data_IF_269117540764
#
_entry.id   IF_269117540764
#
_cell.length_a   1.000
_cell.length_b   1.000
_cell.length_c   1.000
_cell.angle_alpha   90.00
_cell.angle_beta   90.00
_cell.angle_gamma   90.00
#
_symmetry.space_group_name_H-M   'P 1'
#
loop_
_entity.id
_entity.type
_entity.pdbx_description
1 polymer ?
#
# COMPACT_ATOMS: atom_id res chain seq x y z
N UNK A 1 7.56 -0.90 8.51
CA UNK A 1 5.86 -0.14 8.73
C UNK A 1 4.82 -0.66 7.52
N UNK A 2 3.53 0.12 8.00
CA UNK A 2 2.65 0.24 6.70
C UNK A 2 2.86 1.06 5.52
N UNK A 3 3.26 0.92 4.51
CA UNK A 3 3.26 1.44 3.07
C UNK A 3 2.81 2.60 3.47
N UNK A 4 0.82 2.58 3.49
CA UNK A 4 0.19 3.71 3.21
C UNK A 4 0.04 4.35 4.48
N UNK A 5 0.97 4.05 5.69
CA UNK A 5 0.60 5.07 6.98
C UNK A 5 1.88 5.82 6.91
N UNK A 6 3.06 5.18 5.67
CA UNK A 6 4.27 5.84 5.88
C UNK A 6 4.53 6.70 5.42
N UNK A 7 3.96 6.76 4.64
CA UNK A 7 3.40 7.79 3.31
C UNK A 7 2.72 9.01 3.81
N UNK A 8 1.53 8.86 4.92
CA UNK A 8 0.92 10.20 5.43
C UNK A 8 1.65 10.49 6.73
N UNK A 9 3.00 9.87 6.98
CA UNK A 9 3.36 10.22 8.41
C UNK A 9 2.83 9.95 9.51
N UNK A 10 2.03 8.82 9.28
CA UNK A 10 1.50 8.25 10.49
C UNK A 10 1.89 7.18 10.93
N UNK A 11 2.05 7.02 12.16
CA UNK A 11 2.61 5.60 13.15
C UNK A 11 1.43 4.64 13.22
N UNK A 12 1.52 3.74 12.20
CA UNK A 12 0.71 2.77 12.37
C UNK A 12 0.18 1.94 13.46
N UNK A 13 1.27 1.68 14.51
CA UNK A 13 1.52 1.16 15.70
C UNK A 13 0.62 1.56 16.21
N UNK A 14 0.51 3.07 16.38
CA UNK A 14 -0.48 3.88 17.48
C UNK A 14 -2.08 4.08 16.78
N UNK A 15 -1.98 3.77 15.44
CA UNK A 15 -3.52 3.95 15.10
C UNK A 15 -4.29 2.37 15.00
N UNK A 16 -3.24 1.35 14.93
CA UNK A 16 -3.90 -0.05 15.24
C UNK A 16 -4.31 -0.47 16.54
N UNK A 17 -3.52 0.07 17.78
CA UNK A 17 -3.66 -0.47 18.59
C UNK A 17 -2.27 -1.48 19.06
N UNK A 18 -2.33 -1.40 20.49
CA UNK A 18 -0.74 -2.41 20.78
C UNK A 18 -1.00 -3.97 20.03
N UNK A 19 -2.27 -4.54 19.82
CA UNK A 19 -2.41 -5.62 20.12
C UNK A 19 -2.66 -6.14 18.73
N UNK A 20 -2.51 -5.52 17.84
CA UNK A 20 -3.17 -5.08 16.40
C UNK A 20 -1.74 -4.77 15.59
N UNK A 21 -1.03 -4.96 15.94
CA UNK A 21 0.28 -4.48 15.51
C UNK A 21 1.06 -5.55 14.23
N UNK A 22 0.28 -6.56 13.79
CA UNK A 22 0.85 -7.36 12.78
C UNK A 22 0.72 -5.99 11.51
N UNK A 23 1.58 -6.35 10.52
CA UNK A 23 1.90 -5.73 9.19
C UNK A 23 1.08 -7.42 8.52
N UNK A 24 0.66 -7.22 7.18
CA UNK A 24 -0.08 -7.94 6.01
C UNK A 24 0.62 -7.71 4.72
N UNK A 25 1.10 -8.74 4.00
CA UNK A 25 1.54 -8.41 2.94
C UNK A 25 0.39 -8.72 1.31
N UNK A 26 -0.05 -7.26 1.43
CA UNK A 26 -1.02 -7.36 0.37
C UNK A 26 -0.05 -7.08 -1.29
N UNK A 27 -1.36 -7.44 -1.72
CA UNK A 27 -0.81 -7.40 -3.51
C UNK A 27 -1.57 -6.73 -4.14
N UNK A 28 -1.06 -6.02 -5.49
CA UNK A 28 -1.59 -4.97 -6.37
C UNK A 28 -1.89 -5.76 -7.68
N UNK A 29 -2.69 -6.27 -7.84
CA UNK A 29 -2.98 -6.89 -9.70
C UNK A 29 -3.76 -6.25 -10.06
N UNK A 30 -4.44 -5.18 -10.62
CA UNK A 30 -5.25 -4.57 -11.64
C UNK A 30 -4.96 -3.29 -11.61
N UNK A 31 -4.26 -2.32 -10.96
CA UNK A 31 -3.85 -0.80 -10.96
C UNK A 31 -2.93 -0.55 -11.93
N UNK A 32 -1.93 -1.85 -11.87
CA UNK A 32 -0.67 -1.51 -12.71
C UNK A 32 -0.01 -2.44 -14.21
N UNK A 33 -1.21 -2.62 -14.49
CA UNK A 33 -1.13 -3.40 -16.33
C UNK A 33 -0.06 -4.93 -16.20
N UNK A 34 -0.67 -5.68 -15.25
CA UNK A 34 -0.25 -7.16 -14.99
C UNK A 34 0.77 -7.09 -14.29
N UNK A 35 1.48 -5.80 -13.53
CA UNK A 35 2.76 -6.46 -12.37
C UNK A 35 2.00 -6.48 -11.24
N UNK A 36 2.57 -7.47 -10.61
CA UNK A 36 2.23 -7.80 -9.32
C UNK A 36 2.70 -6.61 -8.30
N UNK A 37 2.26 -6.27 -7.33
CA UNK A 37 3.10 -5.10 -7.09
C UNK A 37 2.49 -5.55 -5.23
N UNK A 38 3.37 -6.15 -4.46
CA UNK A 38 3.43 -5.86 -3.22
C UNK A 38 3.56 -5.06 -2.43
N UNK A 39 2.62 -5.05 -1.53
CA UNK A 39 2.51 -3.88 -0.44
C UNK A 39 2.35 -4.87 1.31
N UNK A 40 3.39 -3.61 2.24
CA UNK A 40 3.11 -4.16 3.32
C UNK A 40 2.03 -2.85 4.47
N UNK A 41 0.82 -3.53 4.49
CA UNK A 41 0.11 -3.00 5.18
C UNK A 41 -0.32 -3.14 6.76
N UNK A 42 -0.87 -2.11 6.94
CA UNK A 42 -1.43 -2.53 8.72
C UNK A 42 -2.95 -3.41 8.62
N UNK A 43 -3.55 -4.05 9.70
CA UNK A 43 -4.83 -4.32 9.90
C UNK A 43 -5.24 -3.87 8.95
N UNK A 44 -5.66 -2.42 10.02
CA UNK A 44 -6.64 -1.29 9.32
C UNK A 44 -6.74 -0.90 7.62
N UNK A 45 -5.22 -0.54 7.36
CA UNK A 45 -5.21 -0.52 5.96
C UNK A 45 -5.75 -1.53 4.89
N UNK A 46 -5.08 -2.75 5.71
CA UNK A 46 -5.87 -3.80 4.95
C UNK A 46 -7.06 -4.26 4.91
N UNK A 47 -8.03 -3.54 5.60
CA UNK A 47 -9.71 -4.02 5.77
C UNK A 47 -10.10 -3.11 4.72
N UNK A 48 -9.04 -1.53 4.40
CA UNK A 48 -10.23 -0.59 3.77
C UNK A 48 -9.58 -0.90 2.51
N UNK A 49 -8.17 -1.53 2.07
CA UNK A 49 -8.01 -2.27 1.06
C UNK A 49 -9.32 -3.19 0.46
N UNK A 50 -9.57 -3.87 1.26
CA UNK A 50 -10.43 -5.38 1.13
C UNK A 50 -11.83 -4.55 0.58
N UNK A 51 -12.15 -3.70 1.56
CA UNK A 51 -13.68 -3.49 1.37
C UNK A 51 -14.13 -1.81 0.40
N UNK A 52 -12.88 -1.60 0.53
CA UNK A 52 -12.84 -0.49 -1.08
C UNK A 52 -12.67 -0.68 -2.39
N UNK A 53 -11.93 -1.89 -2.14
CA UNK A 53 -11.17 -1.85 -3.49
C UNK A 53 -10.08 -1.81 -4.31
N UNK A 54 -8.95 -1.76 -4.79
CA UNK A 54 -7.82 -1.75 -5.07
C UNK A 54 -7.74 -0.08 -6.17
N UNK A 55 -8.71 0.22 -6.89
CA UNK A 55 -9.25 1.48 -7.39
C UNK A 55 -9.07 2.53 -6.35
N UNK A 56 -10.31 2.22 -6.04
CA UNK A 56 -10.65 3.39 -4.60
C UNK A 56 -9.63 3.67 -3.52
N UNK A 57 -8.56 2.48 -3.06
CA UNK A 57 -7.87 2.53 -2.08
C UNK A 57 -6.76 3.49 -2.68
N UNK A 58 -6.04 3.05 -3.96
CA UNK A 58 -4.99 4.41 -4.11
C UNK A 58 -5.51 5.59 -4.91
N UNK A 59 -6.99 5.62 -4.91
CA UNK A 59 -7.36 6.60 -5.56
C UNK A 59 -7.26 7.84 -4.11
N UNK A 60 -7.33 7.49 -2.72
CA UNK A 60 -7.76 7.71 -1.55
C UNK A 60 -6.38 8.09 -1.00
N UNK A 61 -5.26 7.17 -1.51
CA UNK A 61 -3.79 7.22 -1.46
C UNK A 61 -3.15 7.73 -2.24
N UNK A 62 -3.55 8.92 -2.80
CA UNK A 62 -2.83 8.91 -4.41
C UNK A 62 -0.94 9.22 -4.15
N UNK A 63 -0.15 10.15 -2.72
CA UNK A 63 0.76 9.77 -2.86
C UNK A 63 2.15 8.46 -2.84
N UNK A 64 0.86 7.28 -2.36
CA UNK A 64 1.35 5.48 -2.20
C UNK A 64 1.17 4.95 -3.36
N UNK A 65 0.28 5.66 -4.58
CA UNK A 65 0.10 5.68 -5.91
C UNK A 65 1.49 6.26 -6.51
N UNK A 66 1.74 6.98 -6.21
CA UNK A 66 2.74 7.69 -7.11
C UNK A 66 4.25 6.79 -6.90
N UNK A 67 4.44 6.75 -5.37
CA UNK A 67 5.98 6.00 -4.79
C UNK A 67 5.78 4.44 -5.51
N UNK A 68 4.60 3.79 -5.58
CA UNK A 68 4.28 2.45 -6.54
C UNK A 68 4.74 2.67 -7.93
N UNK A 69 4.21 3.91 -8.74
CA UNK A 69 4.50 4.34 -9.93
C UNK A 69 5.81 4.49 -10.13
N UNK A 70 6.44 5.27 -9.30
CA UNK A 70 8.10 5.42 -9.50
C UNK A 70 9.05 4.18 -9.27
N UNK A 71 8.33 3.59 -8.10
CA UNK A 71 9.26 2.30 -7.84
C UNK A 71 9.50 1.35 -8.82
N UNK A 72 8.07 1.05 -9.77
CA UNK A 72 7.73 0.47 -10.84
C UNK A 72 8.57 0.60 -11.94
N UNK A 73 8.32 2.10 -12.44
CA UNK A 73 8.74 2.48 -13.47
C UNK A 73 10.20 2.70 -13.62
N UNK A 74 11.18 3.03 -12.64
CA UNK A 74 12.31 3.09 -12.31
C UNK A 74 13.16 1.32 -12.75
N UNK A 75 12.11 -0.02 -12.48
CA UNK A 75 12.67 -0.97 -12.44
C UNK A 75 12.51 -2.14 -13.91
N UNK A 76 11.79 -0.52 -15.08
CA UNK A 76 11.84 -1.01 -16.58
C UNK A 76 12.91 -0.61 -17.40
N UNK A 77 14.18 0.11 -16.59
CA UNK A 77 15.02 0.80 -17.45
C UNK A 77 16.89 0.11 -17.61
N UNK A 78 16.71 -1.03 -16.49
CA UNK A 78 17.76 -2.31 -16.66
C UNK A 78 17.41 -3.06 -17.33
N UNK A 79 17.82 -3.20 -19.21
CA UNK A 79 18.21 -4.32 -19.85
C UNK A 79 20.00 -3.72 -20.70
#
# INVERSE_FOLDING_TARGET
MCDACSVKGINWSLTNGPTKSRLEVAKFYTSFESKEIKVRLCYLCAMKLFLEGESTFLNKNKRLRSELEQTNGANAFDW
#
